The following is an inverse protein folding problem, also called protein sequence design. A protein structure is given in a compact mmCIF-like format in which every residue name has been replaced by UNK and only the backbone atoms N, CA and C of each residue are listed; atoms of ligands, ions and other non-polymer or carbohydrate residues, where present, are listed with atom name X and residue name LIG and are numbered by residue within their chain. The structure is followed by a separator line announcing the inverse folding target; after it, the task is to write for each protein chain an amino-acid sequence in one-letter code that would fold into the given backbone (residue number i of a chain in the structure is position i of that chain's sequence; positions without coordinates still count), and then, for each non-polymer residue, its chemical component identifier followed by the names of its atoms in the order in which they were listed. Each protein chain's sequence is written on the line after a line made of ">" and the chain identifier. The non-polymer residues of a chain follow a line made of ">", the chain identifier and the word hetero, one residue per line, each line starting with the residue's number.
data_IF_660897154292
#
_entry.id   IF_660897154292
#
_cell.length_a   1.000
_cell.length_b   1.000
_cell.length_c   1.000
_cell.angle_alpha   90.00
_cell.angle_beta   90.00
_cell.angle_gamma   90.00
#
_symmetry.space_group_name_H-M   'P 1'
#
loop_
_entity.id
_entity.type
_entity.pdbx_description
1 polymer ?
#
# COMPACT_ATOMS: atom_id res chain seq x y z
N UNK A 1 8.01 4.47 -9.71
CA UNK A 1 9.54 3.51 -9.86
C UNK A 1 7.97 2.27 -9.51
N UNK A 2 8.53 1.01 -11.01
CA UNK A 2 7.80 -0.01 -11.19
C UNK A 2 9.08 -1.03 -9.99
N UNK A 3 8.44 -1.71 -9.40
CA UNK A 3 8.77 -2.94 -8.20
C UNK A 3 7.61 -3.42 -8.06
N UNK A 4 8.24 -5.24 -8.10
CA UNK A 4 6.81 -6.40 -7.92
C UNK A 4 6.17 -6.11 -6.83
N UNK A 5 6.75 -5.63 -5.45
CA UNK A 5 6.05 -5.06 -4.48
C UNK A 5 4.89 -4.15 -4.52
N UNK A 6 5.36 -3.36 -5.56
CA UNK A 6 4.39 -2.66 -5.68
C UNK A 6 2.92 -2.38 -6.63
N UNK A 7 3.49 -3.86 -7.18
CA UNK A 7 2.19 -4.68 -8.12
C UNK A 7 1.15 -4.85 -7.47
N UNK A 8 -0.18 -4.79 -8.38
CA UNK A 8 -1.18 -5.68 -8.05
C UNK A 8 -1.43 -7.07 -8.35
N UNK A 9 -0.60 -7.40 -8.74
CA UNK A 9 -0.27 -8.55 -8.87
C UNK A 9 0.78 -9.46 -8.18
N UNK A 10 1.35 -8.97 -7.39
CA UNK A 10 2.79 -9.60 -6.45
C UNK A 10 1.41 -10.04 -5.25
N UNK A 11 1.75 -12.00 -5.25
CA UNK A 11 1.09 -12.60 -3.81
C UNK A 11 2.79 -13.18 -3.72
N UNK A 12 2.77 -13.09 -2.59
CA UNK A 12 3.89 -14.02 -1.98
C UNK A 12 3.62 -15.77 -1.93
N UNK A 13 2.56 -16.41 -2.12
CA UNK A 13 2.17 -17.45 -2.65
C UNK A 13 1.94 -18.06 -3.53
N UNK A 14 2.00 -16.59 -4.59
CA UNK A 14 1.74 -17.46 -6.25
C UNK A 14 3.00 -18.51 -6.55
N UNK A 15 3.14 -19.15 -7.87
CA UNK A 15 4.47 -19.47 -7.83
C UNK A 15 5.24 -18.82 -8.24
N UNK A 16 5.63 -17.83 -9.19
CA UNK A 16 7.00 -16.69 -8.99
C UNK A 16 6.44 -15.32 -8.49
N UNK A 17 5.56 -15.65 -8.03
CA UNK A 17 5.26 -14.62 -6.45
C UNK A 17 4.39 -13.56 -7.16
N UNK A 18 3.81 -14.01 -8.22
CA UNK A 18 2.94 -13.17 -9.21
C UNK A 18 1.94 -13.94 -9.65
N UNK A 19 0.61 -13.48 -9.93
CA UNK A 19 -1.07 -13.65 -10.18
C UNK A 19 -0.93 -14.27 -11.84
N UNK A 20 -0.19 -13.33 -12.61
CA UNK A 20 0.33 -13.79 -13.89
C UNK A 20 1.38 -14.41 -14.32
N UNK A 21 1.16 -15.36 -15.81
CA UNK A 21 1.61 -16.40 -16.12
C UNK A 21 2.90 -15.67 -16.76
N UNK A 22 4.00 -15.30 -15.78
CA UNK A 22 5.06 -14.67 -16.61
C UNK A 22 6.41 -15.23 -16.86
N UNK A 23 6.60 -15.35 -17.99
CA UNK A 23 7.77 -16.67 -18.50
C UNK A 23 9.02 -16.02 -18.17
N UNK A 24 9.21 -14.99 -18.35
CA UNK A 24 10.53 -14.93 -17.34
C UNK A 24 10.50 -14.14 -15.80
N UNK A 25 10.52 -15.02 -14.38
CA UNK A 25 10.19 -14.29 -13.40
C UNK A 25 11.64 -13.38 -13.01
N UNK A 26 10.57 -12.51 -12.07
CA UNK A 26 11.66 -11.34 -11.64
C UNK A 26 11.91 -12.17 -10.57
N UNK A 27 13.35 -12.03 -10.56
CA UNK A 27 14.14 -12.72 -9.18
C UNK A 27 14.28 -11.35 -8.10
N UNK A 28 14.62 -10.49 -8.31
CA UNK A 28 14.69 -9.50 -6.89
C UNK A 28 12.84 -8.84 -6.69
N UNK A 29 12.48 -8.60 -6.25
CA UNK A 29 11.20 -8.04 -6.24
C UNK A 29 11.07 -6.68 -5.49
N UNK A 30 11.84 -6.55 -4.65
CA UNK A 30 12.15 -5.15 -3.70
C UNK A 30 12.96 -3.93 -4.54
N UNK A 31 13.21 -4.13 -5.57
CA UNK A 31 14.02 -3.35 -6.52
C UNK A 31 13.49 -3.01 -7.85
N UNK A 32 14.04 -1.94 -8.37
CA UNK A 32 13.14 -1.73 -9.82
C UNK A 32 13.40 -2.46 -10.80
N UNK A 33 12.42 -2.72 -11.66
CA UNK A 33 12.49 -3.80 -12.58
C UNK A 33 11.42 -3.30 -14.03
N UNK A 34 11.54 -3.83 -15.07
CA UNK A 34 11.04 -3.41 -16.22
C UNK A 34 9.75 -4.75 -16.87
N UNK A 35 9.40 -5.24 -15.77
CA UNK A 35 8.44 -6.26 -15.77
C UNK A 35 7.04 -5.42 -16.49
N UNK A 36 6.41 -6.29 -18.09
CA UNK A 36 5.13 -5.64 -19.21
C UNK A 36 4.22 -5.43 -18.07
N UNK A 37 3.73 -6.56 -17.27
CA UNK A 37 2.68 -6.54 -16.17
C UNK A 37 2.42 -5.85 -15.20
N UNK A 38 3.44 -5.16 -15.05
CA UNK A 38 2.92 -4.10 -13.91
C UNK A 38 2.03 -3.61 -14.30
N UNK A 39 0.92 -3.53 -13.03
CA UNK A 39 0.48 -2.34 -13.15
C UNK A 39 -0.01 -2.14 -11.35
N UNK A 40 0.24 -0.67 -10.84
CA UNK A 40 0.36 -0.33 -9.83
C UNK A 40 -0.68 -0.64 -8.86
N UNK A 41 -0.62 -1.22 -7.69
CA UNK A 41 -1.66 -1.18 -6.79
C UNK A 41 -1.92 -0.18 -6.11
N UNK A 42 -3.49 0.13 -6.76
CA UNK A 42 -4.22 0.59 -6.17
C UNK A 42 -4.34 1.43 -4.35
N UNK A 43 -3.77 2.19 -3.97
CA UNK A 43 -4.18 2.00 -2.48
C UNK A 43 -5.89 2.02 -1.85
N UNK A 44 -5.73 0.98 -0.95
CA UNK A 44 -7.01 1.09 -0.11
C UNK A 44 -7.75 2.15 -0.05
N UNK A 45 -8.75 2.14 -0.52
CA UNK A 45 -9.87 3.66 -0.33
C UNK A 45 -10.05 3.20 1.05
N UNK A 46 -9.52 3.86 1.86
CA UNK A 46 -10.03 4.14 3.33
C UNK A 46 -10.79 5.42 2.80
N UNK A 47 -12.60 4.71 3.11
CA UNK A 47 -13.54 6.22 2.94
C UNK A 47 -12.72 7.14 3.67
N UNK A 48 -13.47 7.88 2.58
CA UNK A 48 -12.90 9.54 3.30
C UNK A 48 -13.79 9.65 4.79
N UNK A 49 -13.34 9.37 5.58
CA UNK A 49 -13.66 10.30 6.73
C UNK A 49 -12.94 11.00 6.91
N UNK A 50 -14.15 12.48 7.63
CA UNK A 50 -12.91 13.75 8.02
C UNK A 50 -11.99 13.66 8.69
N UNK A 51 -10.78 12.93 8.38
CA UNK A 51 -9.77 12.81 8.86
C UNK A 51 -9.22 13.63 9.82
N UNK A 52 -9.06 15.14 9.10
CA UNK A 52 -9.18 16.08 9.74
C UNK A 52 -10.04 16.55 10.98
N UNK A 53 -11.02 16.34 10.97
CA UNK A 53 -12.07 16.59 11.90
C UNK A 53 -11.76 15.54 13.18
N UNK A 54 -11.56 14.56 13.07
CA UNK A 54 -11.35 13.22 13.88
C UNK A 54 -9.94 13.75 14.62
N UNK A 55 -8.84 13.91 13.88
CA UNK A 55 -7.37 14.15 14.13
C UNK A 55 -7.75 15.75 15.11
N UNK A 56 -8.18 16.70 14.86
CA UNK A 56 -9.05 17.95 15.92
C UNK A 56 -9.62 17.18 17.12
N UNK A 57 -10.45 16.52 16.35
CA UNK A 57 -11.50 16.46 18.23
C UNK A 57 -10.05 15.28 18.80
N UNK A 58 -9.80 14.37 18.56
CA UNK A 58 -8.63 13.70 19.37
C UNK A 58 -7.24 14.41 19.70
N UNK A 59 -6.87 15.58 19.32
CA UNK A 59 -6.06 16.67 19.71
C UNK A 59 -6.58 17.26 21.11
N UNK A 60 -7.64 18.10 21.00
CA UNK A 60 -8.19 18.45 22.13
C UNK A 60 -8.34 17.77 23.08
N UNK A 61 -9.09 16.50 22.69
CA UNK A 61 -9.08 15.61 24.08
C UNK A 61 -7.82 15.04 24.70
N UNK A 62 -6.80 15.25 23.99
CA UNK A 62 -5.74 15.29 25.23
C UNK A 62 -5.48 15.97 25.88
N UNK A 63 -5.61 17.37 25.71
CA UNK A 63 -5.40 18.71 26.44
C UNK A 63 -6.69 19.29 27.50
N UNK A 64 -7.90 18.18 27.50
CA UNK A 64 -9.02 19.53 28.27
C UNK A 64 -9.13 18.67 29.15
N UNK A 65 -8.27 17.83 30.34
CA UNK A 65 -8.46 17.35 31.66
C UNK A 65 -7.77 17.79 32.37
N UNK A 66 -7.06 19.16 32.06
CA UNK A 66 -6.66 20.04 33.60
C UNK A 66 -6.92 21.35 33.55
N UNK A 67 -8.64 21.63 34.19
CA UNK A 67 -8.85 22.85 34.25
C UNK A 67 -8.95 22.76 35.83
N UNK A 68 -8.64 22.26 36.99
CA UNK A 68 -9.57 22.55 38.49
C UNK A 68 -7.87 23.10 38.95
#
# INVERSE_FOLDING_TARGET
>A
MKICLNCRFYDPSAYHQCREGVEEPVVYKDVANFCEHFVLKEGSDTKTTDKQGEARSNFFSLFNDEVD
#
